data_IF_281147833309
#
_entry.id   IF_281147833309
#
_cell.length_a   1.000
_cell.length_b   1.000
_cell.length_c   1.000
_cell.angle_alpha   90.00
_cell.angle_beta   90.00
_cell.angle_gamma   90.00
#
_symmetry.space_group_name_H-M   'P 1'
#
loop_
_entity.id
_entity.type
_entity.pdbx_description
1 polymer ?
#
# COMPACT_ATOMS: atom_id res chain seq x y z
N UNK A 1 -31.85 8.62 -5.67
CA UNK A 1 -31.16 9.10 -4.09
C UNK A 1 -30.96 7.72 -4.03
N UNK A 2 -29.18 6.99 -3.74
CA UNK A 2 -29.15 6.62 -2.74
C UNK A 2 -27.67 6.83 -2.09
N UNK A 3 -27.76 7.42 -0.41
CA UNK A 3 -26.61 7.53 -0.14
C UNK A 3 -26.78 7.88 1.20
N UNK A 4 -26.60 6.53 1.81
CA UNK A 4 -26.44 6.30 3.33
C UNK A 4 -25.64 5.22 4.00
N UNK A 5 -25.51 4.57 2.99
CA UNK A 5 -24.32 3.08 3.56
C UNK A 5 -23.23 2.69 3.32
N UNK A 6 -22.41 3.87 2.95
CA UNK A 6 -20.81 3.86 2.60
C UNK A 6 -20.14 4.22 4.05
N UNK A 7 -21.19 4.23 5.13
CA UNK A 7 -20.47 5.22 6.57
C UNK A 7 -20.61 4.14 7.29
N UNK A 8 -21.49 3.34 7.47
CA UNK A 8 -20.81 1.88 8.39
C UNK A 8 -20.03 1.01 8.03
N UNK A 9 -19.12 1.23 7.34
CA UNK A 9 -17.95 0.70 6.50
C UNK A 9 -16.49 0.72 7.38
N UNK A 10 -16.40 2.24 8.53
CA UNK A 10 -15.48 2.30 8.71
C UNK A 10 -14.93 1.98 10.01
N UNK A 11 -16.33 1.19 10.87
CA UNK A 11 -16.41 1.16 12.64
C UNK A 11 -15.18 -0.23 13.09
N UNK A 12 -15.45 -0.91 11.99
CA UNK A 12 -13.92 -2.08 12.74
C UNK A 12 -12.59 -1.79 12.08
N UNK A 13 -12.42 -1.03 11.48
CA UNK A 13 -10.93 -0.41 10.57
C UNK A 13 -10.45 0.61 11.66
N UNK A 14 -11.75 1.07 12.41
CA UNK A 14 -11.59 2.31 13.62
C UNK A 14 -11.27 1.77 14.85
N UNK A 15 -12.02 0.97 15.38
CA UNK A 15 -11.76 -0.42 16.15
C UNK A 15 -9.87 -0.53 16.41
N UNK A 16 -9.66 -1.76 15.13
CA UNK A 16 -7.74 -1.71 15.01
C UNK A 16 -7.03 -0.24 14.57
N UNK A 17 -7.57 0.90 14.31
CA UNK A 17 -6.73 1.61 14.41
C UNK A 17 -6.98 2.77 16.04
N UNK A 18 -7.76 2.54 16.55
CA UNK A 18 -7.92 2.98 18.27
C UNK A 18 -7.47 2.41 19.25
N UNK A 19 -6.97 0.91 19.07
CA UNK A 19 -6.03 0.13 18.97
C UNK A 19 -4.82 0.36 19.16
N UNK A 20 -4.59 1.36 17.88
CA UNK A 20 -3.15 1.81 17.80
C UNK A 20 -2.80 2.89 19.19
N UNK A 21 -3.70 3.73 19.89
CA UNK A 21 -3.34 4.54 21.17
C UNK A 21 -3.25 3.52 22.68
N UNK A 22 -3.70 2.36 22.63
CA UNK A 22 -3.10 1.58 23.74
C UNK A 22 -1.80 1.51 23.09
N UNK A 23 -1.43 0.64 22.59
CA UNK A 23 -0.19 0.86 21.82
C UNK A 23 0.91 1.59 21.93
N UNK A 24 0.52 2.75 22.06
CA UNK A 24 1.34 4.14 22.41
C UNK A 24 2.09 3.76 23.34
N UNK A 25 1.28 3.81 24.73
CA UNK A 25 1.65 2.82 25.76
C UNK A 25 2.85 1.68 26.35
N UNK A 26 2.71 0.94 25.26
CA UNK A 26 3.84 0.30 24.46
C UNK A 26 4.69 0.38 24.21
N UNK A 27 4.74 1.46 23.09
CA UNK A 27 5.60 2.33 22.37
C UNK A 27 6.32 3.05 22.84
N UNK A 28 6.33 3.07 24.16
CA UNK A 28 7.32 4.16 25.02
C UNK A 28 8.29 2.58 26.01
N UNK A 29 7.52 1.62 26.49
CA UNK A 29 8.76 0.69 25.84
C UNK A 29 9.58 -0.19 24.85
N UNK A 30 8.86 -0.26 24.10
CA UNK A 30 9.72 -0.95 22.61
C UNK A 30 11.27 0.42 22.23
N UNK A 31 10.97 1.23 22.94
CA UNK A 31 12.11 2.03 22.66
C UNK A 31 13.53 1.46 23.41
N UNK A 32 13.69 1.30 24.59
CA UNK A 32 15.08 0.42 25.52
C UNK A 32 15.18 -0.77 24.54
N UNK A 33 14.37 -1.90 24.40
CA UNK A 33 15.12 -2.97 23.53
C UNK A 33 15.29 -2.61 21.96
N UNK A 34 14.95 -1.70 21.33
CA UNK A 34 15.18 -0.92 20.10
C UNK A 34 16.47 -0.06 19.64
N UNK A 35 17.02 -0.14 21.00
CA UNK A 35 18.38 1.22 20.47
C UNK A 35 19.47 -0.16 20.41
N UNK A 36 19.49 -1.13 20.97
CA UNK A 36 20.22 -2.74 20.96
C UNK A 36 20.17 -3.01 19.07
N UNK A 37 19.16 -2.90 18.78
CA UNK A 37 18.98 -3.44 17.29
C UNK A 37 19.45 -2.52 15.91
N UNK A 38 20.86 -2.58 15.31
CA UNK A 38 20.93 -1.92 14.56
C UNK A 38 21.53 -0.19 15.14
N UNK A 39 22.00 -0.30 15.83
CA UNK A 39 22.24 0.94 16.66
C UNK A 39 22.83 2.13 15.90
N UNK A 40 23.53 1.82 14.84
CA UNK A 40 23.54 3.09 13.56
C UNK A 40 22.65 3.14 13.10
N UNK A 41 21.93 3.03 12.85
CA UNK A 41 20.75 3.70 12.20
C UNK A 41 20.26 5.30 12.35
N UNK A 42 20.26 5.14 13.94
CA UNK A 42 20.25 6.35 14.62
C UNK A 42 21.29 7.70 14.56
N UNK A 43 22.14 7.00 14.06
CA UNK A 43 23.63 7.80 14.03
C UNK A 43 23.94 8.25 12.70
N UNK A 44 23.78 7.25 11.60
CA UNK A 44 23.45 7.81 10.54
C UNK A 44 22.41 8.19 9.90
N UNK A 45 20.94 8.57 10.77
CA UNK A 45 19.91 9.47 10.27
C UNK A 45 20.20 11.38 10.94
N UNK A 46 21.06 11.02 12.28
CA UNK A 46 21.38 12.27 12.84
C UNK A 46 22.59 12.16 11.72
N UNK A 47 23.37 12.37 11.24
CA UNK A 47 24.46 12.53 10.11
C UNK A 47 23.98 13.02 8.72
N UNK A 48 22.77 12.57 8.63
CA UNK A 48 22.51 12.71 7.51
C UNK A 48 21.48 13.92 8.04
N UNK A 49 20.43 14.54 8.71
CA UNK A 49 19.71 15.36 8.79
C UNK A 49 20.80 16.34 8.69
N UNK A 50 22.10 16.53 9.70
CA UNK A 50 23.08 17.32 9.61
C UNK A 50 23.87 17.94 8.71
N UNK A 51 24.02 16.93 7.44
CA UNK A 51 24.54 17.26 6.10
C UNK A 51 23.60 18.14 5.51
N UNK A 52 22.52 17.86 5.83
CA UNK A 52 21.31 18.59 4.94
C UNK A 52 20.76 19.52 5.59
N UNK A 53 21.46 20.01 6.82
CA UNK A 53 21.13 21.74 7.03
C UNK A 53 22.44 22.36 7.14
N UNK A 54 23.51 21.69 6.90
CA UNK A 54 25.14 22.30 6.32
C UNK A 54 24.77 22.67 5.08
N UNK A 55 24.19 21.69 4.21
CA UNK A 55 24.27 21.69 2.26
C UNK A 55 22.48 21.19 1.94
N UNK A 56 21.79 22.64 1.45
CA UNK A 56 20.57 22.35 0.98
C UNK A 56 20.74 21.44 -0.06
N UNK A 57 21.76 21.51 -1.32
CA UNK A 57 21.99 20.27 -1.96
C UNK A 57 21.48 19.07 -1.82
N UNK A 58 22.82 18.75 -0.60
CA UNK A 58 23.01 17.48 0.11
C UNK A 58 21.40 16.52 0.61
N UNK A 59 20.71 16.18 -0.51
CA UNK A 59 18.87 15.90 -0.03
C UNK A 59 19.68 14.25 -0.73
N UNK A 60 19.77 13.59 0.14
CA UNK A 60 19.81 12.38 0.21
C UNK A 60 17.96 11.43 0.36
N UNK A 61 17.11 12.09 -0.51
CA UNK A 61 16.00 11.33 0.21
C UNK A 61 15.94 9.63 -0.08
N UNK A 62 16.76 9.19 -0.92
CA UNK A 62 16.57 7.42 -0.47
C UNK A 62 17.19 6.90 0.79
N UNK A 63 17.79 7.54 1.16
CA UNK A 63 18.92 7.43 2.12
C UNK A 63 17.91 7.54 3.13
N UNK A 64 17.29 9.00 3.50
CA UNK A 64 16.74 9.64 4.24
C UNK A 64 15.29 7.83 4.36
N UNK A 65 14.71 7.99 3.43
CA UNK A 65 13.56 6.79 3.58
C UNK A 65 14.45 5.37 3.65
N UNK A 66 15.70 4.80 3.25
CA UNK A 66 15.93 3.51 3.97
C UNK A 66 16.01 3.39 5.21
N UNK A 67 16.42 4.60 5.60
CA UNK A 67 16.50 4.78 7.31
C UNK A 67 15.24 4.47 8.36
N UNK A 68 14.69 5.46 7.70
CA UNK A 68 12.84 5.55 8.14
C UNK A 68 12.26 4.04 8.35
N UNK A 69 12.39 3.36 7.15
CA UNK A 69 12.04 2.02 6.99
C UNK A 69 12.29 0.98 7.89
N UNK A 70 14.28 1.11 7.92
CA UNK A 70 14.64 -0.09 8.96
C UNK A 70 14.39 0.42 10.74
N UNK A 71 13.94 1.85 10.87
CA UNK A 71 13.58 1.91 11.95
C UNK A 71 12.02 0.93 11.89
N UNK A 72 11.00 1.63 11.53
CA UNK A 72 10.30 0.75 11.10
C UNK A 72 10.22 -0.68 11.10
N UNK A 73 11.18 -1.33 10.63
CA UNK A 73 11.14 -2.75 10.41
C UNK A 73 11.90 -3.81 11.93
N UNK A 74 12.50 -2.37 12.18
CA UNK A 74 13.13 -2.97 13.58
C UNK A 74 12.01 -2.71 15.02
N UNK A 75 11.07 -1.68 14.65
CA UNK A 75 9.51 -1.89 15.81
C UNK A 75 8.58 -3.05 15.37
N UNK A 76 8.64 -3.57 14.39
CA UNK A 76 7.90 -4.73 14.05
C UNK A 76 8.36 -5.88 14.38
N UNK A 77 9.67 -5.88 14.26
CA UNK A 77 10.67 -7.25 14.74
C UNK A 77 10.26 -7.64 15.92
N UNK A 78 11.04 -6.57 16.64
CA UNK A 78 10.64 -6.27 18.45
C UNK A 78 9.49 -6.78 18.88
N UNK A 79 8.18 -6.18 18.02
CA UNK A 79 6.83 -6.39 18.73
C UNK A 79 6.68 -7.50 18.07
N UNK A 80 6.97 -8.42 16.58
CA UNK A 80 6.92 -9.59 16.78
C UNK A 80 7.23 -10.98 17.17
N UNK A 81 8.49 -10.62 17.75
CA UNK A 81 9.31 -11.85 18.67
C UNK A 81 8.86 -11.37 19.97
N UNK A 82 8.13 -10.66 20.78
CA UNK A 82 7.64 -10.46 21.94
C UNK A 82 6.95 -11.67 22.09
N UNK A 83 6.04 -11.72 20.97
CA UNK A 83 4.74 -12.73 20.27
C UNK A 83 5.58 -14.12 20.68
N UNK A 84 6.55 -14.29 19.56
CA UNK A 84 7.17 -15.40 19.01
C UNK A 84 7.83 -15.84 20.46
N UNK A 85 8.60 -15.43 21.55
CA UNK A 85 8.86 -15.63 22.27
C UNK A 85 8.18 -16.20 23.41
N UNK A 86 6.62 -16.11 23.50
CA UNK A 86 5.60 -16.56 24.60
C UNK A 86 5.25 -17.89 24.00
N UNK A 87 5.31 -18.22 22.66
CA UNK A 87 5.15 -19.21 21.62
C UNK A 87 6.09 -19.97 21.80
N UNK A 88 7.54 -20.03 21.42
CA UNK A 88 8.46 -20.77 21.19
C UNK A 88 9.69 -20.14 22.28
N UNK A 89 9.73 -20.10 23.50
CA UNK A 89 10.78 -19.37 24.15
C UNK A 89 12.11 -20.09 23.82
N UNK A 90 12.58 -21.20 23.17
CA UNK A 90 13.54 -21.39 22.70
C UNK A 90 14.16 -21.80 21.42
N UNK A 91 13.71 -20.67 20.95
CA UNK A 91 14.09 -20.13 19.17
C UNK A 91 15.29 -19.95 19.32
N UNK A 92 16.46 -20.16 18.94
CA UNK A 92 17.65 -19.85 18.90
C UNK A 92 18.02 -17.83 19.09
N UNK A 93 16.61 -17.32 18.40
CA UNK A 93 17.21 -15.81 18.57
C UNK A 93 17.47 -15.56 20.02
N UNK A 94 16.69 -15.66 20.79
CA UNK A 94 16.73 -15.68 22.00
C UNK A 94 17.35 -15.91 22.87
N UNK A 95 18.73 -16.55 22.13
CA UNK A 95 20.20 -17.25 23.48
C UNK A 95 20.46 -15.92 23.29
N UNK A 96 20.49 -14.84 22.44
CA UNK A 96 21.56 -13.85 21.56
C UNK A 96 21.22 -12.74 22.41
N UNK A 97 21.71 -11.56 22.61
CA UNK A 97 21.38 -10.29 22.72
C UNK A 97 20.98 -9.42 21.89
N UNK A 98 20.23 -8.26 21.82
CA UNK A 98 19.51 -8.01 23.11
C UNK A 98 18.16 -8.81 23.37
N UNK A 99 17.48 -9.72 22.71
CA UNK A 99 16.54 -10.56 23.18
C UNK A 99 16.72 -11.66 24.07
N UNK A 100 18.29 -12.07 24.39
CA UNK A 100 18.27 -13.07 26.10
C UNK A 100 18.03 -11.90 27.13
N UNK A 101 18.21 -10.58 27.38
CA UNK A 101 18.26 -9.48 27.81
C UNK A 101 16.64 -9.45 28.97
N UNK A 102 16.68 -9.26 30.23
CA UNK A 102 15.81 -9.27 31.24
C UNK A 102 14.65 -8.14 30.75
N UNK A 103 15.34 -7.15 29.86
CA UNK A 103 14.19 -6.24 29.22
C UNK A 103 13.53 -6.55 28.39
N UNK A 104 14.14 -7.29 27.46
CA UNK A 104 13.36 -7.83 26.53
C UNK A 104 12.44 -8.69 26.97
N UNK A 105 12.70 -9.76 28.05
CA UNK A 105 12.02 -10.44 28.36
C UNK A 105 10.69 -9.69 29.35
N UNK A 106 10.94 -8.45 29.84
CA UNK A 106 9.78 -7.80 30.31
C UNK A 106 8.95 -7.14 29.74
N UNK A 107 9.37 -7.25 28.45
CA UNK A 107 8.89 -6.39 27.31
C UNK A 107 7.81 -7.37 26.89
N UNK A 108 7.91 -8.39 26.47
CA UNK A 108 7.62 -9.47 25.93
C UNK A 108 6.06 -10.01 26.71
N UNK A 109 6.47 -10.32 28.41
CA UNK A 109 5.65 -10.46 29.40
C UNK A 109 4.62 -9.37 29.31
N UNK A 110 5.26 -8.04 29.03
CA UNK A 110 3.99 -6.95 29.34
C UNK A 110 3.24 -6.30 28.54
N UNK A 111 3.72 -6.99 26.94
CA UNK A 111 3.31 -6.82 25.42
C UNK A 111 2.07 -7.82 25.43
N UNK A 112 2.65 -9.17 25.80
CA UNK A 112 1.05 -10.29 25.64
C UNK A 112 0.28 -10.23 26.77
N UNK A 113 0.33 -9.35 27.57
CA UNK A 113 -0.42 -9.35 29.30
C UNK A 113 -1.26 -7.81 28.44
N UNK A 114 -0.84 -7.38 27.90
CA UNK A 114 -1.52 -5.85 27.23
C UNK A 114 -1.81 -6.67 26.01
N UNK A 115 -1.98 -7.73 25.07
CA UNK A 115 -2.65 -8.04 23.86
C UNK A 115 -3.88 -8.72 24.44
N UNK A 116 -3.81 -9.58 25.59
CA UNK A 116 -4.35 -10.26 26.21
C UNK A 116 -5.96 -9.68 27.06
N UNK A 117 -5.35 -8.67 27.86
CA UNK A 117 -6.37 -7.87 27.92
C UNK A 117 -7.04 -7.02 27.42
N UNK A 118 -6.58 -6.25 26.00
CA UNK A 118 -7.35 -5.59 25.29
C UNK A 118 -8.27 -6.90 24.05
N UNK A 119 -7.48 -7.99 23.92
CA UNK A 119 -8.73 -8.64 23.14
C UNK A 119 -9.76 -9.24 24.00
N UNK A 120 -9.52 -9.47 25.38
CA UNK A 120 -10.74 -9.83 26.52
C UNK A 120 -11.61 -8.81 26.32
N UNK A 121 -11.07 -7.27 26.15
CA UNK A 121 -12.16 -6.35 26.51
C UNK A 121 -12.65 -6.01 25.27
N UNK A 122 -12.30 -6.24 23.98
CA UNK A 122 -13.07 -6.52 22.65
C UNK A 122 -13.62 -7.43 22.57
N UNK A 123 -13.79 -8.74 23.30
CA UNK A 123 -14.88 -9.89 23.49
C UNK A 123 -15.80 -9.53 24.12
N UNK A 124 -15.61 -8.55 24.94
CA UNK A 124 -16.73 -8.41 25.96
C UNK A 124 -17.50 -6.90 25.47
N UNK A 125 -16.91 -6.16 24.82
CA UNK A 125 -17.91 -5.07 24.10
C UNK A 125 -18.17 -5.75 22.16
N UNK A 126 -17.45 -6.87 21.97
CA UNK A 126 -18.63 -7.77 20.71
C UNK A 126 -19.81 -8.31 21.75
N UNK A 127 -20.15 -8.84 22.79
CA UNK A 127 -21.05 -9.41 23.59
C UNK A 127 -21.83 -8.67 24.27
N UNK A 128 -21.70 -7.54 24.09
CA UNK A 128 -22.89 -6.11 24.51
C UNK A 128 -23.32 -5.39 23.84
N UNK A 129 -22.66 -5.99 22.44
CA UNK A 129 -23.51 -5.07 21.22
C UNK A 129 -25.28 -5.35 20.80
N UNK A 130 -25.63 -4.66 20.61
CA UNK A 130 -27.48 -4.83 20.27
C UNK A 130 -27.29 -6.14 18.90
N UNK A 131 -28.19 -6.96 19.12
CA UNK A 131 -28.16 -8.24 18.13
C UNK A 131 -28.39 -7.99 17.31
N UNK A 132 -29.43 -7.08 16.19
CA UNK A 132 -29.38 -7.03 15.07
C UNK A 132 -27.87 -6.20 14.63
N UNK A 133 -27.02 -5.61 15.15
CA UNK A 133 -26.14 -4.99 14.53
C UNK A 133 -24.72 -6.68 14.59
N UNK A 134 -24.97 -7.18 15.54
CA UNK A 134 -24.31 -8.89 15.93
C UNK A 134 -24.37 -9.45 14.54
N UNK A 135 -25.62 -9.84 14.10
CA UNK A 135 -26.40 -10.29 13.26
C UNK A 135 -25.92 -9.54 11.91
N UNK A 136 -25.86 -8.36 11.73
CA UNK A 136 -25.50 -7.59 10.80
C UNK A 136 -23.68 -7.77 9.86
N UNK A 137 -23.02 -7.67 11.26
CA UNK A 137 -21.96 -7.89 11.42
C UNK A 137 -21.62 -9.20 11.13
N UNK A 138 -22.03 -10.39 11.30
CA UNK A 138 -21.70 -11.43 10.87
C UNK A 138 -21.92 -11.68 9.57
N UNK A 139 -22.81 -11.23 8.79
CA UNK A 139 -23.46 -11.02 7.46
C UNK A 139 -21.99 -10.71 6.74
N UNK A 140 -22.07 -9.50 7.08
CA UNK A 140 -21.16 -8.66 6.30
C UNK A 140 -19.59 -9.56 6.39
N UNK A 141 -19.21 -10.01 7.40
CA UNK A 141 -17.63 -10.92 7.82
C UNK A 141 -18.39 -12.37 6.88
N UNK A 142 -19.37 -13.00 6.86
CA UNK A 142 -19.48 -14.33 6.33
C UNK A 142 -19.24 -14.00 4.94
N UNK A 143 -20.15 -12.39 4.16
CA UNK A 143 -19.58 -12.41 2.53
C UNK A 143 -17.87 -11.95 2.07
N UNK A 144 -17.58 -11.15 3.56
CA UNK A 144 -16.05 -10.74 3.14
C UNK A 144 -15.23 -12.54 3.05
N UNK A 145 -15.17 -13.17 4.02
CA UNK A 145 -14.44 -14.73 4.14
C UNK A 145 -14.62 -15.46 3.12
N UNK A 146 -16.26 -15.41 2.50
CA UNK A 146 -16.36 -15.94 1.09
C UNK A 146 -15.54 -15.14 -0.19
N UNK A 147 -15.95 -13.75 -0.21
CA UNK A 147 -14.73 -13.28 -1.15
C UNK A 147 -13.11 -13.34 -1.08
N UNK A 148 -12.95 -13.26 0.12
CA UNK A 148 -11.51 -13.77 -0.07
C UNK A 148 -11.43 -15.18 -0.16
N UNK A 149 -11.91 -16.55 -0.05
CA UNK A 149 -12.05 -17.46 -0.42
C UNK A 149 -12.02 -17.82 -2.02
N UNK A 150 -12.91 -16.95 -2.57
CA UNK A 150 -13.18 -16.77 -4.08
C UNK A 150 -11.77 -16.53 -4.51
N UNK A 151 -11.40 -15.23 -4.19
CA UNK A 151 -9.82 -14.70 -4.58
C UNK A 151 -9.10 -15.73 -4.21
N UNK A 152 -8.38 -16.36 -3.00
CA UNK A 152 -7.37 -17.31 -3.00
C UNK A 152 -7.87 -18.52 -3.87
N UNK A 153 -8.99 -18.97 -4.49
CA UNK A 153 -9.38 -19.91 -5.18
C UNK A 153 -9.05 -19.78 -7.03
N UNK A 154 -9.08 -18.14 -6.91
CA UNK A 154 -8.99 -17.86 -8.00
C UNK A 154 -7.28 -17.94 -8.48
N UNK A 155 -6.24 -17.29 -7.56
CA UNK A 155 -5.20 -17.34 -7.33
C UNK A 155 -4.58 -18.94 -7.58
N UNK A 156 -5.43 -20.05 -6.66
CA UNK A 156 -4.91 -21.28 -6.82
C UNK A 156 -5.06 -21.54 -8.41
N UNK A 157 -6.52 -21.52 -9.19
CA UNK A 157 -6.63 -21.79 -10.67
C UNK A 157 -5.37 -21.74 -11.49
N UNK A 158 -5.13 -19.95 -11.15
CA UNK A 158 -3.88 -19.16 -12.06
C UNK A 158 -3.12 -20.04 -11.81
N UNK A 159 -2.18 -20.27 -10.99
CA UNK A 159 -1.01 -20.80 -10.23
C UNK A 159 -0.91 -22.48 -11.23
N UNK A 160 -2.27 -23.28 -10.98
CA UNK A 160 -1.91 -24.46 -11.63
C UNK A 160 -2.74 -24.25 -13.09
N UNK A 161 -2.64 -22.98 -13.79
CA UNK A 161 -2.90 -23.28 -14.99
C UNK A 161 -1.54 -22.78 -15.64
N UNK A 162 -0.53 -21.79 -14.80
CA UNK A 162 0.71 -21.78 -14.87
C UNK A 162 1.52 -23.29 -14.90
N UNK A 163 1.33 -23.51 -14.14
CA UNK A 163 2.34 -24.61 -14.00
C UNK A 163 1.89 -26.10 -15.11
N UNK A 164 0.68 -25.91 -15.40
CA UNK A 164 0.17 -26.41 -16.68
C UNK A 164 0.72 -26.37 -17.75
N UNK A 165 1.22 -24.76 -18.01
CA UNK A 165 1.70 -24.10 -19.46
C UNK A 165 3.08 -24.43 -19.87
N UNK A 166 4.08 -25.01 -18.86
CA UNK A 166 5.41 -25.16 -19.41
C UNK A 166 5.52 -25.96 -20.81
N UNK A 167 4.68 -27.04 -21.31
CA UNK A 167 4.30 -27.47 -22.45
C UNK A 167 4.41 -26.70 -23.60
N UNK A 168 3.38 -25.39 -23.45
CA UNK A 168 2.90 -24.80 -24.56
C UNK A 168 4.02 -23.59 -24.77
N UNK A 169 5.01 -23.61 -23.64
CA UNK A 169 6.55 -22.42 -24.06
C UNK A 169 7.46 -23.29 -24.63
N UNK A 170 7.56 -24.72 -24.04
CA UNK A 170 8.37 -25.57 -24.58
C UNK A 170 8.22 -25.70 -26.57
N UNK A 171 6.79 -25.85 -26.87
CA UNK A 171 6.79 -26.17 -28.00
C UNK A 171 6.68 -24.95 -28.91
N UNK A 172 6.18 -23.65 -28.21
CA UNK A 172 6.82 -22.26 -28.81
C UNK A 172 8.15 -22.27 -29.16
N UNK A 173 9.34 -22.70 -28.13
CA UNK A 173 10.91 -22.45 -27.90
C UNK A 173 11.20 -23.65 -29.06
N UNK A 174 10.60 -24.69 -29.42
CA UNK A 174 10.97 -25.59 -30.28
C UNK A 174 10.51 -25.01 -31.55
N UNK A 175 8.97 -24.48 -32.29
CA UNK A 175 9.25 -23.71 -33.21
C UNK A 175 9.83 -22.62 -33.23
N UNK A 176 10.24 -22.27 -32.54
CA UNK A 176 11.07 -20.53 -32.95
C UNK A 176 12.37 -21.32 -33.27
N UNK A 177 13.38 -22.05 -32.61
CA UNK A 177 14.63 -22.85 -32.61
C UNK A 177 14.79 -23.54 -33.19
N UNK A 178 13.30 -23.99 -33.60
CA UNK A 178 13.51 -25.21 -35.20
C UNK A 178 13.31 -24.63 -36.76
N UNK A 179 14.28 -23.32 -36.59
CA UNK A 179 14.31 -23.15 -38.27
C UNK A 179 15.47 -24.21 -38.54
N UNK A 180 16.02 -24.67 -39.30
CA UNK A 180 16.36 -25.54 -40.33
C UNK A 180 17.73 -24.68 -40.84
N UNK A 181 19.02 -25.26 -40.19
CA UNK A 181 20.30 -24.49 -41.05
C UNK A 181 20.13 -25.29 -42.31
N UNK A 182 19.62 -24.26 -43.26
CA UNK A 182 19.89 -24.62 -44.77
C UNK A 182 21.90 -24.41 -45.01
N UNK A 183 22.06 -25.78 -45.06
CA UNK A 183 23.44 -26.41 -45.66
C UNK A 183 23.65 -25.61 -46.94
N UNK A 184 24.23 -24.58 -46.50
CA UNK A 184 24.66 -23.91 -48.41
C UNK A 184 26.25 -24.74 -48.31
N UNK A 185 26.26 -25.15 -49.88
CA UNK A 185 27.56 -25.78 -50.13
C UNK A 185 28.58 -24.93 -50.67
N UNK A 186 29.69 -24.88 -50.51
CA UNK A 186 30.94 -24.94 -51.19
C UNK A 186 30.87 -23.96 -52.43
N UNK A 187 32.00 -22.94 -51.89
CA UNK A 187 32.13 -22.00 -53.23
C UNK A 187 33.39 -21.67 -53.04
N UNK A 188 34.42 -22.25 -53.81
CA UNK A 188 35.78 -21.82 -53.53
C UNK A 188 35.92 -20.16 -54.02
N UNK A 189 36.84 -19.04 -53.50
CA UNK A 189 37.13 -18.31 -54.26
C UNK A 189 38.85 -17.80 -52.86
N UNK A 190 39.99 -18.76 -54.02
CA UNK A 190 41.31 -17.71 -53.49
C UNK A 190 41.96 -16.23 -53.80
N UNK A 191 42.69 -16.19 -53.28
CA UNK A 191 43.77 -15.12 -53.20
C UNK A 191 43.54 -13.70 -52.90
N UNK A 192 43.91 -12.76 -52.05
CA UNK A 192 45.03 -12.60 -52.05
C UNK A 192 45.64 -10.94 -51.38
N UNK A 193 46.62 -10.71 -50.64
CA UNK A 193 47.04 -9.38 -49.76
C UNK A 193 46.63 -8.96 -48.31
N UNK A 194 47.16 -9.57 -47.43
CA UNK A 194 48.64 -8.60 -46.90
C UNK A 194 48.17 -7.35 -46.60
N UNK A 195 49.00 -7.12 -45.32
CA UNK A 195 49.04 -5.82 -44.06
C UNK A 195 48.76 -4.88 -43.57
N UNK A 196 49.32 -4.38 -42.99
CA UNK A 196 48.89 -3.69 -41.71
C UNK A 196 48.19 -3.52 -40.26
N UNK A 197 48.73 -4.47 -39.65
CA UNK A 197 48.42 -4.15 -38.33
C UNK A 197 48.87 -3.02 -37.45
N UNK A 198 47.82 -1.98 -37.18
CA UNK A 198 48.62 -0.78 -36.37
C UNK A 198 47.63 -0.73 -35.40
N UNK A 199 48.08 -0.73 -34.03
CA UNK A 199 47.90 -0.11 -32.92
C UNK A 199 47.04 0.82 -32.72
N UNK A 200 45.53 0.85 -32.33
CA UNK A 200 45.31 2.28 -31.57
C UNK A 200 45.13 2.46 -30.42
N UNK A 201 46.11 3.27 -29.96
CA UNK A 201 45.80 3.67 -28.52
C UNK A 201 44.94 4.84 -28.40
N UNK A 202 44.14 4.86 -27.37
CA UNK A 202 43.11 5.51 -27.36
C UNK A 202 43.19 6.64 -26.18
N UNK A 203 43.44 7.73 -26.60
CA UNK A 203 44.16 9.30 -25.89
C UNK A 203 42.85 9.41 -25.29
N UNK A 204 42.42 9.64 -23.97
CA UNK A 204 41.21 10.46 -23.32
C UNK A 204 41.97 11.69 -23.55
N UNK A 205 41.33 12.88 -24.27
CA UNK A 205 41.05 13.99 -24.08
C UNK A 205 39.69 14.38 -23.43
N UNK A 206 39.82 15.39 -22.53
CA UNK A 206 38.82 15.56 -21.17
C UNK A 206 38.99 16.82 -20.75
N UNK A 207 37.56 17.35 -21.98
CA UNK A 207 36.96 18.44 -21.93
C UNK A 207 35.64 18.56 -21.83
N UNK A 208 35.08 18.65 -20.65
CA UNK A 208 34.05 18.55 -20.13
C UNK A 208 33.18 19.88 -20.58
N UNK A 209 31.69 19.34 -21.00
CA UNK A 209 31.36 21.16 -21.27
C UNK A 209 30.19 21.39 -19.96
N UNK A 210 30.40 22.88 -20.14
CA UNK A 210 29.73 23.95 -19.56
C UNK A 210 28.62 23.56 -19.59
N UNK A 211 27.50 23.51 -19.00
CA UNK A 211 25.97 23.69 -18.58
C UNK A 211 25.66 24.82 -17.93
N UNK A 212 24.86 25.59 -18.27
CA UNK A 212 24.24 26.82 -17.76
C UNK A 212 23.35 26.66 -16.14
N UNK A 213 23.76 27.54 -15.12
CA UNK A 213 23.02 27.05 -13.69
C UNK A 213 21.43 27.58 -13.95
N UNK A 214 20.64 27.02 -13.31
CA UNK A 214 19.21 27.38 -13.25
C UNK A 214 18.95 28.22 -12.20
N UNK A 215 17.95 28.93 -12.18
CA UNK A 215 17.77 30.46 -11.21
C UNK A 215 17.22 29.35 -9.87
N UNK A 216 17.92 30.55 -8.95
CA UNK A 216 17.35 30.56 -7.72
C UNK A 216 15.97 31.11 -6.69
N UNK A 217 15.27 30.04 -6.47
CA UNK A 217 14.47 30.19 -5.68
C UNK A 217 14.98 30.50 -4.34
N UNK A 218 14.19 31.83 -3.77
CA UNK A 218 14.33 32.46 -2.73
C UNK A 218 13.53 31.64 -1.72
N UNK A 219 13.55 30.68 -0.59
CA UNK A 219 12.69 30.45 0.14
C UNK A 219 12.83 30.94 1.45
N UNK A 220 12.52 31.96 1.79
CA UNK A 220 12.36 32.49 3.02
C UNK A 220 11.39 31.85 4.00
N UNK A 221 12.02 31.50 5.11
CA UNK A 221 11.31 31.27 6.63
C UNK A 221 10.21 30.91 6.71
N UNK A 222 10.35 29.94 7.41
CA UNK A 222 9.01 29.17 8.02
C UNK A 222 9.84 28.57 9.52
N UNK A 223 9.26 29.44 10.68
CA UNK A 223 10.27 28.93 12.24
C UNK A 223 9.17 27.38 12.44
N UNK A 224 10.11 26.11 12.70
CA UNK A 224 9.60 25.27 13.15
C UNK A 224 10.10 25.26 14.87
N UNK A 225 9.00 25.82 15.82
CA UNK A 225 9.20 25.09 16.91
C UNK A 225 7.40 25.64 17.73
N UNK A 226 7.24 24.98 18.80
CA UNK A 226 6.09 24.56 19.94
C UNK A 226 4.72 23.87 18.91
N UNK A 227 4.57 22.66 19.01
CA UNK A 227 3.45 22.24 19.64
C UNK A 227 3.44 22.32 21.09
N UNK A 228 2.40 23.59 22.01
CA UNK A 228 1.82 22.93 23.22
C UNK A 228 1.39 22.12 23.79
N UNK A 229 1.28 21.36 24.84
CA UNK A 229 0.25 20.45 24.76
C UNK A 229 -0.92 21.10 25.31
N UNK A 230 -2.19 20.42 24.29
CA UNK A 230 -3.36 21.29 24.61
C UNK A 230 -4.66 20.70 26.02
N UNK A 231 -4.50 21.28 26.95
CA UNK A 231 -4.76 20.96 28.37
C UNK A 231 -6.41 20.86 28.19
N UNK A 232 -7.04 21.20 26.64
CA UNK A 232 -8.62 20.87 26.74
C UNK A 232 -9.55 20.25 26.27
N UNK A 233 -8.66 19.25 26.06
CA UNK A 233 -9.55 17.68 25.48
C UNK A 233 -9.64 16.78 26.75
N UNK A 234 -8.69 16.61 27.84
CA UNK A 234 -9.38 16.36 29.29
C UNK A 234 -10.24 16.72 29.96
N UNK A 235 -10.90 17.55 29.57
CA UNK A 235 -11.88 18.16 30.21
C UNK A 235 -13.01 17.57 29.55
N UNK A 236 -13.15 17.09 28.26
CA UNK A 236 -14.25 16.13 27.81
C UNK A 236 -14.14 14.78 27.88
N UNK A 237 -13.24 14.47 28.25
CA UNK A 237 -13.42 13.01 28.82
C UNK A 237 -13.87 12.89 29.68
N UNK A 238 -13.52 13.83 30.88
CA UNK A 238 -14.01 14.01 32.81
C UNK A 238 -15.56 14.19 32.71
N UNK A 239 -16.23 14.86 31.62
CA UNK A 239 -17.65 15.04 31.38
C UNK A 239 -18.78 13.72 30.89
N UNK A 240 -18.10 12.84 30.82
CA UNK A 240 -18.76 11.66 30.02
C UNK A 240 -18.79 10.37 30.91
N UNK A 241 -18.56 10.53 32.54
CA UNK A 241 -18.55 9.36 33.56
C UNK A 241 -19.50 9.82 34.95
N UNK A 242 -21.01 10.63 34.56
CA UNK A 242 -21.56 10.63 35.64
C UNK A 242 -23.12 10.72 35.23
N UNK A 243 -23.10 9.38 35.24
CA UNK A 243 -24.81 9.01 35.14
C UNK A 243 -25.64 9.47 36.14
N UNK A 244 -26.51 10.09 36.08
CA UNK A 244 -27.65 10.72 37.14
C UNK A 244 -28.96 9.30 37.36
N UNK A 245 -28.63 8.77 38.47
CA UNK A 245 -29.48 7.97 38.94
C UNK A 245 -31.15 8.35 38.42
N UNK A 246 -31.57 7.30 37.84
CA UNK A 246 -32.98 7.50 37.47
C UNK A 246 -33.91 6.56 38.03
N UNK A 247 -35.04 6.61 38.54
CA UNK A 247 -36.28 5.23 39.42
C UNK A 247 -37.01 5.02 38.34
N UNK A 248 -37.09 3.47 39.07
CA UNK A 248 -37.99 2.67 38.46
C UNK A 248 -39.62 3.51 38.31
N UNK A 249 -39.76 2.73 37.77
CA UNK A 249 -41.63 2.93 37.88
C UNK A 249 -42.52 1.69 37.72
N UNK A 250 -43.04 1.28 38.65
CA UNK A 250 -43.63 -0.20 39.18
C UNK A 250 -44.83 -0.38 38.07
N UNK A 251 -44.94 -1.99 38.48
CA UNK A 251 -45.73 -3.09 38.04
C UNK A 251 -47.14 -2.44 37.54
N UNK A 252 -47.41 -2.92 36.45
CA UNK A 252 -49.11 -3.27 36.27
C UNK A 252 -49.38 -4.33 35.49
N UNK A 253 -50.95 -4.99 35.40
CA UNK A 253 -50.90 -6.81 35.34
C UNK A 253 -51.06 -6.95 33.69
N UNK A 254 -51.11 -8.47 33.46
CA UNK A 254 -51.07 -8.79 31.82
C UNK A 254 -52.67 -8.63 31.30
N UNK A 255 -53.30 -8.24 30.08
CA UNK A 255 -54.41 -8.28 29.13
C UNK A 255 -53.56 -9.04 28.34
N UNK A 256 -54.81 -9.96 28.22
CA UNK A 256 -55.12 -11.14 26.98
C UNK A 256 -55.92 -10.34 25.80
N UNK A 257 -54.96 -10.26 24.66
CA UNK A 257 -55.98 -10.24 23.77
C UNK A 257 -55.23 -10.67 22.16
N UNK A 258 -55.56 -11.83 21.53
CA UNK A 258 -55.44 -12.27 20.66
C UNK A 258 -54.39 -12.13 18.98
N UNK A 259 -54.35 -13.84 18.48
CA UNK A 259 -53.40 -13.65 17.17
C UNK A 259 -54.04 -12.81 16.34
N UNK A 260 -53.39 -11.73 15.62
CA UNK A 260 -54.00 -11.22 14.78
C UNK A 260 -52.95 -11.95 13.24
N UNK A 261 -53.62 -12.84 12.38
CA UNK A 261 -53.14 -13.14 11.06
C UNK A 261 -52.64 -12.00 10.42
N UNK A 262 -51.44 -11.65 10.13
CA UNK A 262 -50.67 -10.67 9.06
C UNK A 262 -50.52 -11.69 8.02
N UNK A 263 -51.25 -11.65 6.81
CA UNK A 263 -51.04 -11.93 5.70
C UNK A 263 -50.11 -11.17 4.70
N UNK A 264 -48.96 -11.92 4.72
CA UNK A 264 -47.64 -11.39 3.86
C UNK A 264 -48.12 -11.14 2.00
N UNK A 265 -48.40 -9.91 1.19
CA UNK A 265 -48.68 -9.71 0.22
C UNK A 265 -47.57 -10.01 -0.83
N UNK A 266 -47.38 -11.39 -1.44
CA UNK A 266 -45.85 -11.13 -2.09
C UNK A 266 -45.73 -10.07 -3.44
N UNK A 267 -44.87 -9.37 -3.12
CA UNK A 267 -44.51 -8.35 -4.77
C UNK A 267 -43.77 -9.19 -5.60
N UNK A 268 -44.59 -8.99 -6.97
CA UNK A 268 -44.11 -9.09 -7.92
C UNK A 268 -42.88 -8.90 -8.37
N UNK A 269 -41.61 -9.26 -8.52
CA UNK A 269 -40.31 -8.86 -9.12
C UNK A 269 -40.34 -8.53 -10.66
N UNK A 270 -40.32 -7.49 -10.53
CA UNK A 270 -39.90 -7.00 -12.18
C UNK A 270 -38.68 -7.17 -12.94
N UNK A 271 -38.54 -8.35 -13.61
CA UNK A 271 -37.75 -9.04 -13.99
C UNK A 271 -37.48 -7.99 -15.12
N UNK A 272 -36.59 -7.17 -15.09
CA UNK A 272 -35.95 -6.18 -16.22
C UNK A 272 -34.75 -6.08 -15.86
N UNK A 273 -33.60 -6.81 -16.32
CA UNK A 273 -32.31 -6.03 -16.56
C UNK A 273 -32.12 -5.63 -17.44
N UNK A 274 -32.11 -4.34 -17.62
CA UNK A 274 -31.55 -4.02 -19.43
C UNK A 274 -30.35 -4.77 -20.03
N UNK A 275 -30.64 -4.77 -21.06
CA UNK A 275 -29.09 -5.74 -21.79
C UNK A 275 -27.89 -4.47 -21.74
N UNK A 276 -27.05 -4.43 -21.31
CA UNK A 276 -25.58 -3.97 -21.62
C UNK A 276 -25.21 -3.55 -23.23
N UNK A 277 -26.20 -2.55 -23.15
CA UNK A 277 -26.26 -1.93 -24.76
C UNK A 277 -24.79 -1.82 -24.63
N UNK A 278 -23.90 -2.46 -25.34
CA UNK A 278 -22.54 -1.94 -26.58
C UNK A 278 -23.36 0.25 -27.17
N UNK A 279 -23.27 0.64 -26.25
CA UNK A 279 -23.69 1.75 -26.93
C UNK A 279 -22.00 2.15 -27.33
N UNK A 280 -22.15 2.46 -28.23
CA UNK A 280 -20.57 3.21 -28.69
C UNK A 280 -21.63 4.81 -28.39
N UNK A 281 -20.70 5.52 -26.90
CA UNK A 281 -21.44 6.50 -26.83
C UNK A 281 -21.00 7.97 -28.08
N UNK A 282 -22.09 8.17 -28.74
CA UNK A 282 -21.69 8.90 -29.88
C UNK A 282 -21.40 10.52 -29.59
N UNK A 283 -22.15 11.20 -28.73
CA UNK A 283 -22.31 12.19 -28.15
C UNK A 283 -21.35 12.55 -27.20
N UNK A 284 -20.92 13.80 -27.09
CA UNK A 284 -20.11 14.24 -26.31
C UNK A 284 -20.68 14.15 -24.47
N UNK A 285 -21.68 14.44 -24.60
CA UNK A 285 -22.10 14.61 -23.30
C UNK A 285 -22.53 13.15 -22.80
N UNK A 286 -23.05 12.23 -23.26
CA UNK A 286 -22.74 10.46 -22.99
C UNK A 286 -21.40 10.10 -22.48
N UNK A 287 -20.48 10.15 -23.36
CA UNK A 287 -19.21 10.27 -23.20
C UNK A 287 -18.77 10.75 -21.43
N UNK A 288 -19.30 11.95 -21.46
CA UNK A 288 -19.13 12.53 -20.29
C UNK A 288 -19.81 11.84 -18.90
N UNK A 289 -21.16 11.90 -19.26
CA UNK A 289 -22.30 10.86 -18.37
C UNK A 289 -21.34 10.13 -18.06
N UNK A 290 -21.38 8.80 -18.66
CA UNK A 290 -19.81 7.83 -18.53
C UNK A 290 -18.60 7.88 -17.94
N UNK A 291 -18.51 8.53 -17.72
CA UNK A 291 -16.86 9.23 -17.03
C UNK A 291 -17.19 9.51 -15.49
N UNK A 292 -18.74 10.41 -15.39
CA UNK A 292 -18.74 10.51 -14.66
C UNK A 292 -19.63 9.51 -13.74
N UNK A 293 -20.44 8.66 -14.43
CA UNK A 293 -21.02 7.45 -13.74
C UNK A 293 -19.72 6.26 -13.10
N UNK A 294 -18.26 6.14 -14.07
CA UNK A 294 -17.53 5.22 -13.41
C UNK A 294 -16.53 5.76 -12.59
N UNK A 295 -16.44 7.31 -12.22
CA UNK A 295 -15.50 7.34 -11.39
C UNK A 295 -15.51 8.65 -10.22
N UNK A 296 -17.11 9.39 -10.53
CA UNK A 296 -17.29 10.21 -9.94
C UNK A 296 -17.54 11.36 -10.87
N UNK A 297 -18.70 12.01 -10.20
CA UNK A 297 -18.29 13.30 -11.29
C UNK A 297 -17.08 14.51 -10.50
N UNK A 298 -17.28 14.54 -9.36
CA UNK A 298 -15.95 15.65 -8.64
C UNK A 298 -14.57 15.02 -8.96
N UNK A 299 -15.02 13.03 -8.60
CA UNK A 299 -13.01 12.94 -9.63
C UNK A 299 -12.64 13.30 -10.92
N UNK A 300 -13.76 13.43 -11.49
CA UNK A 300 -13.64 13.77 -13.40
C UNK A 300 -13.26 15.15 -13.36
N UNK A 301 -13.99 16.12 -12.63
CA UNK A 301 -13.94 17.36 -12.53
C UNK A 301 -12.87 17.86 -12.66
N UNK A 302 -11.68 17.71 -11.34
CA UNK A 302 -10.81 17.57 -10.77
C UNK A 302 -9.92 17.18 -11.77
N UNK A 303 -10.07 16.90 -12.88
CA UNK A 303 -8.92 17.07 -14.04
C UNK A 303 -9.09 17.73 -15.10
N UNK A 304 -10.05 18.83 -14.72
CA UNK A 304 -10.29 19.88 -16.21
C UNK A 304 -10.23 19.01 -17.51
N UNK A 305 -11.32 18.48 -17.86
CA UNK A 305 -11.01 16.73 -19.19
C UNK A 305 -11.87 18.26 -20.36
N UNK A 306 -11.28 17.57 -21.12
CA UNK A 306 -11.13 18.71 -22.49
C UNK A 306 -11.50 17.33 -23.66
N UNK A 307 -12.61 17.92 -24.71
CA UNK A 307 -12.78 17.29 -25.59
C UNK A 307 -11.88 17.29 -27.07
N UNK A 308 -10.84 16.29 -27.08
CA UNK A 308 -9.91 16.19 -27.83
C UNK A 308 -10.16 14.72 -29.00
N UNK A 309 -10.30 15.21 -30.07
CA UNK A 309 -9.79 13.68 -30.95
C UNK A 309 -12.02 12.53 -30.11
N UNK A 310 -12.88 13.22 -30.48
CA UNK A 310 -13.66 12.33 -30.37
C UNK A 310 -13.94 11.64 -28.99
N UNK A 311 -13.07 12.17 -28.17
CA UNK A 311 -13.09 11.26 -26.35
C UNK A 311 -12.59 12.88 -25.45
N UNK A 312 -12.78 12.35 -24.24
CA UNK A 312 -12.76 13.38 -23.08
C UNK A 312 -11.26 13.15 -22.60
N UNK A 313 -10.52 14.06 -22.85
CA UNK A 313 -9.27 13.61 -22.01
C UNK A 313 -9.36 14.54 -21.02
N UNK A 314 -8.52 14.03 -19.77
CA UNK A 314 -7.69 14.31 -18.33
C UNK A 314 -6.49 15.44 -18.76
N UNK A 315 -7.05 16.13 -18.06
CA UNK A 315 -5.51 16.86 -17.90
C UNK A 315 -5.14 16.58 -16.42
N UNK A 316 -3.80 16.55 -16.34
CA UNK A 316 -3.36 15.70 -15.37
C UNK A 316 -2.47 16.29 -14.88
N UNK A 317 -1.60 16.32 -14.02
CA UNK A 317 -0.28 17.03 -13.09
C UNK A 317 0.53 16.23 -12.00
N UNK A 318 1.09 15.44 -12.32
CA UNK A 318 2.18 14.89 -11.56
C UNK A 318 1.90 16.03 -9.74
N UNK A 319 1.79 15.43 -8.79
CA UNK A 319 1.87 15.70 -7.57
C UNK A 319 3.81 15.59 -7.14
N UNK A 320 4.32 17.00 -6.63
CA UNK A 320 5.23 16.87 -6.18
C UNK A 320 5.56 15.90 -4.72
N UNK A 321 5.92 14.74 -4.88
CA UNK A 321 5.80 13.70 -3.74
C UNK A 321 7.29 13.29 -3.37
N UNK A 322 7.62 13.51 -2.22
CA UNK A 322 9.03 13.42 -1.29
C UNK A 322 9.43 12.11 -1.13
N UNK A 323 8.45 11.00 -0.78
CA UNK A 323 8.25 9.86 -0.71
C UNK A 323 7.91 8.62 -1.66
N UNK A 324 8.96 7.63 -1.51
CA UNK A 324 8.64 6.42 -2.26
C UNK A 324 7.39 5.90 -2.56
N UNK A 325 6.83 5.55 -1.23
CA UNK A 325 5.25 5.21 -1.42
C UNK A 325 4.41 6.38 -2.18
N UNK A 326 4.49 7.27 -1.75
CA UNK A 326 3.43 8.12 -2.48
C UNK A 326 3.40 7.83 -4.02
N UNK A 327 4.58 7.54 -5.04
CA UNK A 327 4.26 7.41 -5.98
C UNK A 327 3.47 6.07 -6.19
N UNK A 328 3.61 5.18 -5.73
CA UNK A 328 2.72 3.95 -5.10
C UNK A 328 1.33 4.18 -5.22
N UNK A 329 1.04 5.24 -4.35
CA UNK A 329 -0.32 5.53 -4.42
C UNK A 329 -1.11 6.39 -4.61
N UNK A 330 -0.40 7.28 -5.82
CA UNK A 330 -0.54 8.13 -6.82
C UNK A 330 -0.98 7.07 -7.87
N UNK A 331 -0.06 5.94 -8.39
CA UNK A 331 -0.11 5.48 -9.36
C UNK A 331 -1.45 4.16 -9.27
N UNK A 332 -1.94 3.50 -7.97
CA UNK A 332 -2.95 2.96 -7.89
C UNK A 332 -4.01 3.39 -7.26
N UNK A 333 -3.93 4.00 -6.52
CA UNK A 333 -5.15 4.71 -5.71
C UNK A 333 -5.51 6.54 -6.57
N UNK A 334 -4.28 7.08 -6.95
CA UNK A 334 -4.58 8.33 -6.69
C UNK A 334 -4.50 9.46 -5.99
N UNK A 335 -4.20 10.59 -5.82
CA UNK A 335 -3.40 11.21 -5.01
C UNK A 335 -4.79 12.46 -4.98
N UNK A 336 -4.86 13.57 -3.79
CA UNK A 336 -5.67 14.49 -3.70
C UNK A 336 -7.39 14.15 -4.49
N UNK A 337 -7.61 12.97 -4.84
CA UNK A 337 -8.97 12.63 -5.15
C UNK A 337 -8.89 13.20 -6.48
N UNK A 338 -7.59 12.79 -7.23
CA UNK A 338 -7.39 12.66 -9.23
C UNK A 338 -7.30 10.86 -9.38
N UNK A 339 -7.82 10.53 -9.92
CA UNK A 339 -7.68 9.11 -10.50
C UNK A 339 -6.43 8.80 -10.94
N UNK A 340 -6.27 7.62 -10.35
CA UNK A 340 -4.95 7.28 -10.38
C UNK A 340 -4.02 7.22 -11.80
N UNK A 341 -3.17 7.09 -11.79
CA UNK A 341 -2.02 7.07 -13.10
C UNK A 341 -2.45 5.47 -13.85
N UNK A 342 -2.65 4.76 -12.93
CA UNK A 342 -2.96 3.25 -13.69
C UNK A 342 -4.38 3.58 -14.43
N UNK A 343 -5.31 3.89 -14.08
CA UNK A 343 -6.41 4.09 -14.62
C UNK A 343 -5.99 4.84 -15.15
N UNK A 344 -5.98 6.10 -15.17
CA UNK A 344 -5.56 6.66 -16.61
C UNK A 344 -4.60 6.18 -17.57
N UNK A 345 -3.68 5.53 -17.81
CA UNK A 345 -3.11 4.58 -18.58
C UNK A 345 -3.76 3.36 -19.20
N UNK A 346 -4.77 3.12 -18.68
CA UNK A 346 -5.90 2.05 -18.82
C UNK A 346 -6.70 2.23 -19.92
N UNK A 347 -7.71 3.34 -19.41
CA UNK A 347 -8.30 4.07 -20.08
C UNK A 347 -8.39 4.65 -21.20
N UNK A 348 -7.38 5.88 -21.11
CA UNK A 348 -6.33 6.94 -22.41
C UNK A 348 -5.48 5.84 -22.68
N UNK A 349 -4.81 5.47 -22.78
CA UNK A 349 -3.33 4.75 -22.80
C UNK A 349 -2.31 6.23 -22.92
N UNK A 350 -1.64 6.52 -24.18
CA UNK A 350 -0.77 7.43 -23.87
C UNK A 350 -1.05 9.10 -24.14
N UNK A 351 -2.54 8.80 -24.39
CA UNK A 351 -3.06 9.95 -25.23
C UNK A 351 -3.25 11.04 -23.61
N UNK A 352 -3.81 10.75 -22.83
CA UNK A 352 -3.87 11.74 -21.61
C UNK A 352 -2.59 12.63 -21.30
N UNK A 353 -1.44 12.15 -21.43
CA UNK A 353 -0.03 12.75 -21.76
C UNK A 353 -0.03 14.20 -22.80
N UNK A 354 -1.18 14.13 -23.73
CA UNK A 354 -1.40 14.68 -24.65
C UNK A 354 0.24 15.30 -25.23
N UNK A 355 1.48 14.44 -25.41
CA UNK A 355 2.22 14.87 -26.09
C UNK A 355 3.40 15.71 -25.51
N UNK A 356 2.77 15.81 -23.67
CA UNK A 356 3.84 16.45 -23.27
C UNK A 356 5.10 16.52 -22.67
N UNK A 357 6.36 16.98 -23.30
CA UNK A 357 7.66 15.87 -22.56
C UNK A 357 7.71 15.88 -21.38
N UNK A 358 7.24 16.94 -20.59
CA UNK A 358 7.57 16.90 -18.93
C UNK A 358 6.79 15.53 -18.67
N UNK A 359 5.28 15.56 -18.48
CA UNK A 359 4.28 14.14 -18.44
C UNK A 359 5.38 13.25 -18.73
N UNK A 360 5.87 12.90 -20.05
CA UNK A 360 6.34 11.69 -20.67
C UNK A 360 7.59 11.13 -20.10
N UNK A 361 8.27 11.95 -19.49
CA UNK A 361 9.41 12.09 -18.63
C UNK A 361 9.31 11.66 -17.36
N UNK A 362 8.06 12.40 -16.34
CA UNK A 362 7.71 11.99 -16.02
C UNK A 362 7.32 10.90 -15.37
N UNK A 363 6.34 10.47 -16.48
CA UNK A 363 5.70 8.88 -16.62
C UNK A 363 6.84 7.93 -16.53
N UNK A 364 8.04 7.98 -17.19
CA UNK A 364 9.20 6.87 -17.01
C UNK A 364 9.71 7.32 -16.31
N UNK A 365 10.11 8.13 -15.48
CA UNK A 365 11.11 7.95 -14.18
C UNK A 365 10.09 7.22 -13.11
N UNK A 366 8.68 7.43 -13.31
CA UNK A 366 7.78 7.23 -12.03
C UNK A 366 8.00 5.60 -12.61
N UNK A 367 7.95 5.35 -13.53
CA UNK A 367 7.28 3.56 -13.82
C UNK A 367 8.40 3.23 -13.57
N UNK A 368 9.83 3.42 -13.35
CA UNK A 368 11.12 2.99 -13.26
C UNK A 368 10.87 2.33 -11.66
N UNK A 369 10.62 3.44 -10.70
CA UNK A 369 10.42 3.40 -9.24
C UNK A 369 9.32 2.28 -9.69
N UNK A 370 8.13 2.23 -10.01
CA UNK A 370 6.85 1.65 -9.88
C UNK A 370 7.30 -0.43 -10.23
N UNK A 371 7.72 0.18 -11.42
CA UNK A 371 7.98 -1.46 -12.02
C UNK A 371 9.35 -1.92 -11.70
N UNK A 372 9.87 -1.37 -11.23
CA UNK A 372 11.42 -2.05 -10.28
C UNK A 372 10.72 -2.79 -9.73
N UNK A 373 11.06 -4.44 -9.94
CA UNK A 373 10.73 -5.55 -9.23
C UNK A 373 10.99 -5.73 -7.58
N UNK A 374 12.05 -4.77 -7.34
CA UNK A 374 12.26 -4.40 -5.79
C UNK A 374 11.55 -4.43 -4.69
N UNK A 375 10.21 -3.22 -5.16
CA UNK A 375 9.80 -1.97 -4.07
C UNK A 375 8.79 -3.08 -3.23
N UNK A 376 8.41 -4.29 -3.49
CA UNK A 376 7.49 -5.29 -2.62
C UNK A 376 8.37 -6.40 -2.34
N UNK A 377 8.12 -7.41 -3.64
CA UNK A 377 8.54 -8.61 -3.38
C UNK A 377 10.16 -8.61 -3.11
N UNK A 378 11.52 -7.97 -3.80
CA UNK A 378 12.42 -7.98 -3.35
C UNK A 378 12.95 -7.53 -2.23
N UNK A 379 11.66 -6.91 -2.09
CA UNK A 379 12.19 -6.55 -0.29
C UNK A 379 12.02 -7.63 0.98
N UNK A 380 10.91 -8.14 0.64
CA UNK A 380 10.11 -9.05 1.11
C UNK A 380 11.32 -10.29 1.37
N UNK A 381 11.70 -10.94 0.12
CA UNK A 381 12.24 -11.76 -0.08
C UNK A 381 13.68 -11.78 -0.20
N UNK A 382 14.34 -10.44 -0.14
CA UNK A 382 15.72 -10.02 0.91
C UNK A 382 15.61 -10.18 2.50
N UNK A 383 14.90 -9.62 2.72
CA UNK A 383 13.46 -9.78 4.18
C UNK A 383 13.91 -11.82 4.68
N UNK A 384 12.99 -12.08 3.89
CA UNK A 384 13.17 -13.79 4.13
C UNK A 384 14.74 -14.31 3.96
N UNK A 385 15.30 -13.75 2.56
CA UNK A 385 16.36 -14.58 2.59
C UNK A 385 17.60 -14.22 3.65
N UNK A 386 17.57 -13.01 4.05
CA UNK A 386 18.54 -12.31 5.25
C UNK A 386 18.24 -13.47 6.03
N UNK A 387 17.34 -13.24 6.90
CA UNK A 387 16.28 -14.39 7.83
C UNK A 387 17.08 -15.61 7.80
N UNK A 388 16.39 -16.14 6.70
CA UNK A 388 16.78 -17.23 6.69
C UNK A 388 18.40 -17.79 6.80
N UNK A 389 19.33 -16.76 5.96
CA UNK A 389 20.51 -16.84 5.93
C UNK A 389 21.47 -16.79 6.98
N UNK A 390 20.83 -15.75 8.24
CA UNK A 390 20.75 -15.50 9.47
C UNK A 390 20.80 -17.05 10.35
N UNK A 391 19.80 -17.49 9.68
CA UNK A 391 19.24 -18.77 10.59
C UNK A 391 20.62 -19.92 10.34
N UNK A 392 21.33 -20.13 8.80
CA UNK A 392 21.41 -21.25 8.17
C UNK A 392 23.27 -20.97 8.21
N UNK A 393 23.86 -19.22 8.84
CA UNK A 393 24.97 -19.82 8.70
C UNK A 393 25.95 -19.66 10.28
N UNK A 394 24.98 -20.30 11.03
CA UNK A 394 25.39 -20.63 12.66
C UNK A 394 25.45 -21.59 13.27
N UNK A 395 26.56 -22.30 13.22
CA UNK A 395 26.57 -24.03 13.75
C UNK A 395 25.86 -23.71 14.99
#
# INVERSE_FOLDING_TARGET
>A
MPSRDMMARGGALVALYCHSKSFATSVIRVNVVSKDIFPWIEDELAALISREHSNRLAKDIALRQFLSTMLWFRRILVQDLAVIFTQNPHALIFKYAPFNSPSFRNFAASSTAAIDAAEETARLAFQNLPQHLVASLQGALATQNLAFERERQNYHNEMALMRNEPGQMKTLLELVTGTKRVKRAHGNLTEGLSDGFSELTVTTDNSAPKYPTPPLFDTADMPFDMFPPDPALDAFIAASFTHPNMPMPATSPPTSTQAAVLHTPVLPLPSTTPPLSTLTPGSPEERQQFYFQRYGAEHFRKHSPEWVDGNWLPRYKYSSVDVIWEYWVEWKEGVDGFISVEELTTTWGAKWRRNIPALKNENTRRMRVICTPVSGARLLRLFRDVVIAAAANYP
#
